data_IF_586423034639
#
_entry.id   IF_586423034639
#
_cell.length_a   1.000
_cell.length_b   1.000
_cell.length_c   1.000
_cell.angle_alpha   90.00
_cell.angle_beta   90.00
_cell.angle_gamma   90.00
#
_symmetry.space_group_name_H-M   'P 1'
#
loop_
_entity.id
_entity.type
_entity.pdbx_description
1 polymer ?
#
# COMPACT_ATOMS: atom_id res chain seq x y z
N UNK A 1 2.25 -8.40 1.27
CA UNK A 1 3.05 -8.14 2.35
C UNK A 1 4.18 -7.05 2.57
N UNK A 2 4.86 -6.83 1.30
CA UNK A 2 5.60 -5.64 1.25
C UNK A 2 5.22 -3.76 1.64
N UNK A 3 3.82 -3.79 1.13
CA UNK A 3 3.00 -3.04 1.55
C UNK A 3 2.73 -2.65 3.25
N UNK A 4 2.05 -3.96 4.02
CA UNK A 4 1.87 -3.66 5.16
C UNK A 4 3.17 -3.15 5.84
N UNK A 5 4.42 -4.00 5.89
CA UNK A 5 5.75 -4.10 6.15
C UNK A 5 5.73 -2.18 6.32
N UNK A 6 6.13 -1.67 5.17
CA UNK A 6 6.21 -0.33 5.15
C UNK A 6 5.35 0.75 5.74
N UNK A 7 3.99 0.65 5.21
CA UNK A 7 3.00 1.12 5.95
C UNK A 7 3.09 1.02 7.71
N UNK A 8 3.13 0.25 7.91
CA UNK A 8 3.27 -0.86 9.69
C UNK A 8 4.60 0.13 10.29
N UNK A 9 5.28 0.93 9.52
CA UNK A 9 6.59 1.88 9.89
C UNK A 9 7.35 0.61 10.49
N UNK A 10 7.77 -0.69 10.21
CA UNK A 10 8.68 -1.51 10.66
C UNK A 10 9.74 -1.72 9.32
N UNK A 11 10.22 -0.50 8.64
CA UNK A 11 11.49 -0.52 7.81
C UNK A 11 10.86 0.78 6.60
N UNK A 12 11.48 1.23 5.79
CA UNK A 12 12.49 0.11 5.61
C UNK A 12 13.80 0.69 6.47
N UNK A 13 14.66 -0.80 5.99
CA UNK A 13 15.90 0.08 6.80
C UNK A 13 17.15 -0.12 5.58
N UNK A 14 18.02 0.55 6.39
CA UNK A 14 19.61 0.13 5.10
C UNK A 14 20.29 -1.20 5.42
N UNK A 15 20.99 -1.39 4.48
CA UNK A 15 21.54 -2.48 3.64
C UNK A 15 22.72 -2.44 4.90
N UNK A 16 23.19 -1.08 4.93
CA UNK A 16 24.50 -1.25 5.83
C UNK A 16 23.94 -2.21 7.69
N UNK A 17 22.96 -1.89 7.77
CA UNK A 17 22.60 -2.03 8.87
C UNK A 17 21.80 -3.72 9.24
N UNK A 18 20.97 -3.88 7.67
CA UNK A 18 21.09 -5.31 7.68
C UNK A 18 21.26 -6.16 6.36
N UNK A 19 22.47 -6.32 6.40
CA UNK A 19 22.72 -6.83 4.71
C UNK A 19 22.06 -8.17 4.36
N UNK A 20 21.86 -8.03 2.76
CA UNK A 20 20.88 -9.29 2.57
C UNK A 20 21.99 -10.30 2.38
N UNK A 21 21.49 -11.95 2.50
CA UNK A 21 22.00 -13.08 2.24
C UNK A 21 22.50 -13.54 2.83
N UNK A 22 22.82 -13.02 4.72
CA UNK A 22 23.48 -13.32 5.78
C UNK A 22 22.83 -14.47 6.54
N UNK A 23 21.50 -14.79 5.96
CA UNK A 23 20.76 -15.39 6.61
C UNK A 23 20.28 -15.37 8.39
N UNK A 24 20.45 -14.16 8.67
CA UNK A 24 20.47 -12.96 9.79
C UNK A 24 19.60 -11.81 9.56
N UNK A 25 18.81 -11.50 10.77
CA UNK A 25 17.96 -10.41 10.83
C UNK A 25 18.19 -9.67 11.67
N UNK A 26 19.08 -8.43 12.79
CA UNK A 26 18.91 -7.86 13.69
C UNK A 26 17.46 -7.11 13.44
N UNK A 27 17.04 -7.54 15.25
CA UNK A 27 16.36 -7.03 15.78
C UNK A 27 16.23 -5.16 16.77
N UNK A 28 14.91 -4.86 16.52
CA UNK A 28 15.22 -3.35 16.87
C UNK A 28 15.73 -2.21 16.26
N UNK A 29 15.90 -2.81 14.95
CA UNK A 29 16.00 -1.57 13.85
C UNK A 29 14.93 -0.96 14.09
N UNK A 30 15.65 0.68 13.07
CA UNK A 30 14.61 1.96 12.92
C UNK A 30 14.36 2.14 11.71
N UNK A 31 13.33 2.79 11.03
CA UNK A 31 13.14 2.69 9.71
C UNK A 31 13.99 3.50 9.15
N UNK A 32 14.16 3.96 8.07
CA UNK A 32 15.21 5.04 7.57
C UNK A 32 13.67 6.04 6.98
N UNK A 33 12.76 5.85 6.58
CA UNK A 33 12.05 6.63 6.26
C UNK A 33 10.41 6.17 6.38
N UNK A 34 9.30 6.80 6.63
CA UNK A 34 8.26 6.26 7.01
C UNK A 34 7.22 6.22 5.18
N UNK A 35 6.90 5.16 5.46
CA UNK A 35 5.79 5.57 3.77
C UNK A 35 4.37 5.99 3.99
N UNK A 36 4.20 6.73 3.27
CA UNK A 36 2.79 7.18 3.59
C UNK A 36 1.76 7.15 2.50
N UNK A 37 1.82 6.95 1.24
CA UNK A 37 0.93 6.50 0.43
C UNK A 37 1.38 5.82 -0.81
N UNK A 38 0.79 4.69 -0.92
CA UNK A 38 0.61 3.92 -2.03
C UNK A 38 0.09 4.12 -2.83
N UNK A 39 -0.22 4.09 -4.38
CA UNK A 39 -0.91 4.05 -5.32
C UNK A 39 -1.15 2.66 -6.39
N UNK A 40 -2.42 2.33 -6.63
CA UNK A 40 -2.67 0.96 -7.22
C UNK A 40 -3.24 1.21 -8.43
N UNK A 41 -2.57 1.16 -9.74
CA UNK A 41 -2.62 2.06 -10.88
C UNK A 41 -3.42 0.53 -11.86
N UNK A 42 -4.64 1.20 -12.60
CA UNK A 42 -5.01 0.27 -13.79
C UNK A 42 -4.37 -0.09 -14.28
N UNK A 43 -4.97 -1.45 -14.73
CA UNK A 43 -4.23 -2.93 -15.16
C UNK A 43 -3.90 -2.21 -17.03
N UNK A 44 -2.63 -2.28 -17.35
CA UNK A 44 -2.77 -2.09 -19.12
C UNK A 44 -2.45 -0.59 -18.83
N UNK A 45 -2.66 0.28 -18.31
CA UNK A 45 -2.72 1.33 -18.32
C UNK A 45 -0.76 2.01 -18.74
N UNK A 46 -0.45 2.54 -19.89
CA UNK A 46 0.95 2.79 -19.84
C UNK A 46 1.44 4.05 -20.14
N UNK A 47 -0.14 4.79 -20.33
CA UNK A 47 -0.10 5.84 -20.15
C UNK A 47 0.62 6.53 -18.36
N UNK A 48 -0.26 6.12 -17.89
CA UNK A 48 -0.31 6.09 -16.05
C UNK A 48 1.07 6.10 -15.39
N UNK A 49 1.32 4.48 -15.88
CA UNK A 49 2.76 4.06 -15.94
C UNK A 49 3.61 4.71 -15.58
N UNK A 50 4.11 5.25 -17.31
CA UNK A 50 5.20 6.41 -17.87
C UNK A 50 4.81 7.58 -16.84
N UNK A 51 3.44 8.14 -16.50
CA UNK A 51 3.45 9.06 -15.94
C UNK A 51 4.08 9.28 -14.70
N UNK A 52 3.73 8.08 -13.71
CA UNK A 52 4.06 7.26 -12.54
C UNK A 52 5.84 7.55 -12.41
N UNK A 53 6.19 6.66 -13.39
CA UNK A 53 8.02 6.62 -13.52
C UNK A 53 8.40 8.00 -13.63
N UNK A 54 7.84 9.06 -14.64
CA UNK A 54 8.08 10.55 -14.52
C UNK A 54 8.34 11.03 -13.32
N UNK A 55 7.25 11.14 -12.74
CA UNK A 55 7.32 11.98 -11.45
C UNK A 55 7.55 11.19 -9.94
N UNK A 56 7.66 9.55 -9.57
CA UNK A 56 8.02 8.71 -8.45
C UNK A 56 9.20 7.85 -9.00
N UNK A 57 10.01 7.94 -10.16
CA UNK A 57 10.92 7.60 -10.61
C UNK A 57 11.14 6.03 -10.96
N UNK A 58 9.68 5.16 -9.90
CA UNK A 58 9.68 3.65 -10.77
C UNK A 58 8.45 3.37 -10.35
N UNK A 59 7.64 2.09 -10.68
CA UNK A 59 6.63 1.18 -10.85
C UNK A 59 6.90 -0.17 -9.85
N UNK A 60 6.37 -0.52 -9.61
CA UNK A 60 6.50 -2.13 -9.60
C UNK A 60 5.52 -2.94 -9.98
N UNK A 61 5.98 -3.97 -10.90
CA UNK A 61 4.67 -4.46 -11.80
C UNK A 61 5.88 -5.77 -11.67
N UNK A 62 4.29 -6.96 -12.29
CA UNK A 62 4.56 -8.23 -12.04
C UNK A 62 4.92 -8.93 -13.34
N UNK A 63 6.26 -9.69 -13.69
CA UNK A 63 6.20 -10.78 -14.89
C UNK A 63 6.07 -12.14 -14.57
N UNK A 64 5.75 -12.95 -15.81
CA UNK A 64 5.78 -14.00 -15.69
C UNK A 64 7.52 -14.29 -16.21
N UNK A 65 8.55 -15.48 -15.76
CA UNK A 65 9.93 -16.05 -15.80
C UNK A 65 9.99 -17.16 -15.70
N UNK A 66 10.61 -17.85 -17.03
CA UNK A 66 10.56 -19.47 -16.64
C UNK A 66 11.78 -19.36 -15.86
N UNK A 67 12.85 -18.23 -15.61
CA UNK A 67 14.23 -18.47 -15.21
C UNK A 67 14.09 -18.44 -13.95
N UNK A 68 15.15 -19.12 -13.38
CA UNK A 68 15.01 -19.49 -11.36
C UNK A 68 16.58 -18.60 -11.22
N UNK A 69 17.52 -17.68 -12.02
CA UNK A 69 18.14 -16.68 -11.96
C UNK A 69 18.97 -15.99 -13.16
N UNK A 70 19.49 -15.28 -12.84
CA UNK A 70 20.43 -14.75 -13.88
C UNK A 70 21.28 -15.09 -14.60
N UNK A 71 21.82 -16.10 -14.66
CA UNK A 71 22.49 -17.25 -15.85
C UNK A 71 21.59 -18.14 -16.56
N UNK A 72 20.44 -18.40 -15.95
CA UNK A 72 19.54 -19.10 -17.16
C UNK A 72 19.13 -18.81 -17.99
N UNK A 73 18.78 -19.71 -19.68
CA UNK A 73 18.19 -19.28 -20.66
C UNK A 73 16.89 -19.44 -20.65
N UNK A 74 16.10 -18.82 -21.08
CA UNK A 74 14.71 -18.54 -21.75
C UNK A 74 14.65 -18.10 -23.16
N UNK A 75 13.88 -19.03 -23.66
CA UNK A 75 12.60 -18.51 -24.99
C UNK A 75 12.30 -17.68 -25.12
N UNK A 76 12.16 -16.80 -24.17
CA UNK A 76 11.42 -15.45 -23.80
C UNK A 76 12.48 -14.28 -23.30
N UNK A 77 13.45 -14.43 -23.27
CA UNK A 77 14.72 -13.92 -23.10
C UNK A 77 15.72 -13.28 -23.95
N UNK A 78 16.16 -11.97 -24.54
CA UNK A 78 17.39 -12.65 -25.61
C UNK A 78 18.46 -11.91 -24.70
N UNK A 79 19.33 -12.57 -24.11
CA UNK A 79 20.35 -11.99 -23.58
C UNK A 79 21.65 -10.33 -24.20
N UNK A 80 21.77 -10.87 -25.12
CA UNK A 80 22.88 -9.95 -25.88
C UNK A 80 22.21 -8.17 -26.27
N UNK A 81 20.83 -8.56 -26.26
CA UNK A 81 20.17 -7.17 -26.20
C UNK A 81 19.32 -6.83 -24.90
N UNK A 82 19.12 -7.38 -23.82
CA UNK A 82 19.02 -7.90 -22.46
C UNK A 82 17.11 -7.61 -22.83
N UNK A 83 16.36 -8.38 -23.51
CA UNK A 83 14.95 -8.44 -23.89
C UNK A 83 14.24 -9.40 -23.82
N UNK A 84 12.93 -9.36 -23.07
CA UNK A 84 12.01 -9.79 -22.28
C UNK A 84 10.95 -9.52 -23.13
N UNK A 85 9.99 -10.96 -23.62
CA UNK A 85 8.43 -11.06 -23.75
C UNK A 85 8.11 -12.42 -23.68
N UNK A 86 7.26 -12.46 -22.68
CA UNK A 86 6.08 -13.15 -22.69
C UNK A 86 5.32 -13.30 -23.06
N UNK A 87 4.23 -13.94 -24.00
CA UNK A 87 2.74 -13.97 -24.42
C UNK A 87 2.12 -15.05 -24.12
N UNK A 88 2.45 -15.81 -23.15
CA UNK A 88 1.84 -16.90 -22.82
C UNK A 88 1.42 -16.44 -21.44
N UNK A 89 -0.40 -17.69 -21.25
CA UNK A 89 -1.16 -17.47 -20.25
C UNK A 89 -1.14 -17.78 -18.80
N UNK A 90 0.59 -18.33 -18.16
CA UNK A 90 1.37 -18.40 -17.10
C UNK A 90 1.22 -17.18 -16.09
N UNK A 91 0.46 -17.05 -15.23
CA UNK A 91 0.34 -16.42 -13.95
C UNK A 91 1.84 -15.81 -14.26
N UNK A 92 1.82 -14.69 -13.10
CA UNK A 92 3.58 -13.58 -12.98
C UNK A 92 3.97 -14.97 -11.49
N UNK A 93 4.94 -14.77 -11.49
CA UNK A 93 6.16 -15.32 -10.53
C UNK A 93 7.23 -14.63 -10.27
N UNK A 94 7.61 -13.05 -10.68
CA UNK A 94 8.33 -12.59 -10.50
C UNK A 94 8.33 -11.11 -10.47
N UNK A 95 8.71 -10.11 -9.81
CA UNK A 95 8.63 -8.51 -9.72
C UNK A 95 9.45 -8.12 -10.05
N UNK A 96 9.23 -6.83 -10.67
CA UNK A 96 10.55 -6.18 -11.18
C UNK A 96 10.05 -4.53 -10.99
N UNK A 97 10.52 -3.76 -11.24
CA UNK A 97 10.63 -1.93 -10.90
C UNK A 97 10.56 -1.60 -12.36
N UNK A 98 9.63 -1.20 -13.36
CA UNK A 98 9.20 -0.18 -14.08
C UNK A 98 10.41 1.01 -13.66
N UNK A 99 11.36 1.82 -14.10
CA UNK A 99 12.32 3.01 -14.29
C UNK A 99 12.16 3.61 -15.57
N UNK A 100 11.47 3.19 -16.63
CA UNK A 100 12.00 3.61 -17.50
C UNK A 100 10.84 3.50 -19.14
N UNK A 101 11.07 3.74 -19.93
CA UNK A 101 10.56 3.35 -21.47
C UNK A 101 11.13 4.00 -22.82
N UNK A 102 11.24 2.69 -23.65
CA UNK A 102 11.80 3.24 -24.61
C UNK A 102 10.25 2.72 -25.96
N UNK A 103 9.30 3.77 -26.74
CA UNK A 103 8.76 3.41 -26.98
C UNK A 103 9.06 3.23 -28.77
N UNK A 104 10.03 3.65 -29.37
CA UNK A 104 11.02 2.81 -30.52
C UNK A 104 11.64 1.31 -30.17
N UNK A 105 11.92 1.17 -28.84
CA UNK A 105 12.67 -0.53 -28.96
C UNK A 105 12.60 -1.48 -29.68
N UNK A 106 13.32 -1.64 -30.59
CA UNK A 106 13.10 -2.47 -32.20
C UNK A 106 12.38 -4.07 -31.24
N UNK A 107 11.16 -4.41 -32.08
CA UNK A 107 10.53 -5.67 -31.63
C UNK A 107 11.39 -6.79 -32.41
N UNK A 108 12.14 -6.76 -33.32
CA UNK A 108 13.31 -7.79 -33.39
C UNK A 108 14.45 -8.07 -32.49
N UNK A 109 14.78 -7.38 -31.47
CA UNK A 109 15.41 -7.88 -30.50
C UNK A 109 14.79 -8.82 -29.54
N UNK A 110 13.63 -8.78 -29.29
CA UNK A 110 12.77 -9.66 -28.93
C UNK A 110 13.09 -11.49 -29.26
N UNK A 111 13.23 -12.16 -28.72
CA UNK A 111 13.00 -13.40 -29.28
C UNK A 111 11.64 -14.19 -29.97
N UNK A 112 10.48 -13.69 -28.80
CA UNK A 112 9.35 -13.81 -29.24
C UNK A 112 9.03 -12.57 -30.09
N UNK A 113 8.98 -11.92 -31.15
CA UNK A 113 8.62 -11.20 -31.34
C UNK A 113 7.36 -10.73 -31.18
N UNK A 114 7.12 -9.53 -30.91
CA UNK A 114 5.66 -8.70 -30.31
C UNK A 114 5.13 -8.20 -31.59
N UNK A 115 3.80 -7.25 -31.41
CA UNK A 115 2.93 -7.14 -32.89
C UNK A 115 3.61 -5.34 -33.23
N UNK A 116 4.58 -4.89 -32.32
CA UNK A 116 4.89 -3.68 -32.56
C UNK A 116 6.15 -3.34 -31.55
N UNK A 117 7.13 -2.65 -31.89
CA UNK A 117 7.97 -2.00 -31.08
C UNK A 117 7.72 -1.22 -29.94
N UNK A 118 8.67 -1.25 -28.95
CA UNK A 118 8.25 -0.69 -27.44
C UNK A 118 8.50 -1.47 -26.18
N UNK A 119 9.34 -0.77 -25.48
CA UNK A 119 9.25 -1.50 -24.08
C UNK A 119 9.29 -1.09 -22.99
N UNK A 120 9.09 -1.56 -22.13
CA UNK A 120 9.65 -0.61 -20.24
C UNK A 120 11.53 -1.12 -20.27
N UNK A 121 11.81 -0.56 -19.43
CA UNK A 121 13.34 -0.56 -18.82
C UNK A 121 13.10 -1.04 -17.49
N UNK A 122 13.40 -2.32 -17.02
CA UNK A 122 12.97 -2.75 -15.52
C UNK A 122 13.93 -2.87 -14.73
N UNK A 123 14.29 -3.00 -13.86
CA UNK A 123 15.47 -3.62 -12.72
C UNK A 123 14.87 -4.44 -12.04
N UNK A 124 15.84 -5.31 -12.10
CA UNK A 124 15.80 -6.58 -11.50
C UNK A 124 16.10 -6.88 -10.47
N UNK A 125 15.99 -7.99 -9.96
CA UNK A 125 16.74 -7.96 -8.29
C UNK A 125 17.85 -9.88 -8.21
N UNK A 126 18.65 -9.48 -9.52
CA UNK A 126 19.49 -10.73 -10.19
C UNK A 126 20.58 -10.36 -10.07
N UNK A 127 21.27 -9.15 -9.10
CA UNK A 127 22.70 -8.52 -9.39
C UNK A 127 22.85 -7.87 -10.91
N UNK A 128 23.96 -6.93 -10.94
CA UNK A 128 24.50 -6.32 -12.15
C UNK A 128 25.11 -6.90 -12.86
N UNK A 129 25.10 -8.14 -12.90
CA UNK A 129 25.75 -9.31 -14.34
C UNK A 129 24.20 -9.51 -15.04
N UNK A 130 23.27 -9.35 -14.28
CA UNK A 130 21.89 -9.49 -15.71
C UNK A 130 21.93 -8.54 -16.20
N UNK A 131 21.31 -8.72 -17.85
CA UNK A 131 21.10 -7.57 -18.61
C UNK A 131 22.28 -6.58 -18.70
N UNK A 132 21.46 -5.47 -18.33
CA UNK A 132 22.53 -4.20 -18.63
C UNK A 132 22.75 -3.37 -17.16
N UNK A 133 23.86 -4.20 -16.41
CA UNK A 133 23.74 -3.46 -15.09
C UNK A 133 22.41 -3.86 -14.28
N UNK A 134 22.00 -5.00 -14.32
CA UNK A 134 20.27 -5.46 -13.87
C UNK A 134 19.00 -5.03 -13.96
N UNK A 135 19.58 -4.01 -15.54
CA UNK A 135 18.65 -3.42 -15.82
C UNK A 135 18.09 -4.48 -17.13
N UNK A 136 16.85 -4.27 -18.02
CA UNK A 136 16.62 -5.09 -19.28
C UNK A 136 15.01 -4.30 -19.35
N UNK A 137 14.95 -4.70 -20.85
CA UNK A 137 13.57 -4.46 -21.55
C UNK A 137 12.76 -5.20 -21.38
N UNK A 138 11.76 -4.93 -21.19
CA UNK A 138 9.97 -5.78 -21.00
C UNK A 138 9.00 -5.41 -21.99
N UNK A 139 9.10 -6.13 -23.18
CA UNK A 139 7.92 -5.53 -23.86
C UNK A 139 7.01 -5.12 -23.77
N UNK A 140 6.01 -3.76 -24.41
CA UNK A 140 4.80 -3.38 -23.70
C UNK A 140 3.77 -4.91 -24.34
N UNK A 141 3.82 -5.63 -25.00
CA UNK A 141 2.96 -6.58 -25.59
C UNK A 141 3.37 -8.01 -24.22
N UNK A 142 4.41 -8.04 -23.45
CA UNK A 142 4.66 -9.24 -22.49
C UNK A 142 2.88 -9.23 -21.83
N UNK A 143 2.36 -10.55 -21.91
CA UNK A 143 0.81 -10.80 -21.10
C UNK A 143 0.89 -10.02 -19.94
N UNK A 144 1.79 -10.19 -18.54
CA UNK A 144 1.85 -9.50 -17.40
C UNK A 144 2.19 -8.57 -16.44
N UNK A 145 3.52 -7.78 -17.82
CA UNK A 145 3.46 -6.09 -17.33
C UNK A 145 2.86 -5.28 -17.54
N UNK A 146 2.60 -4.72 -16.68
CA UNK A 146 1.41 -3.32 -16.26
C UNK A 146 0.37 -3.94 -15.82
N UNK A 147 0.35 -5.31 -15.24
CA UNK A 147 -1.00 -5.90 -14.94
C UNK A 147 -1.30 -5.32 -13.34
N UNK A 148 -0.37 -5.56 -12.43
CA UNK A 148 -0.29 -5.24 -11.16
C UNK A 148 0.77 -4.15 -11.46
N UNK A 149 -0.08 -3.13 -10.72
CA UNK A 149 1.00 -1.45 -10.82
C UNK A 149 1.14 -1.00 -9.48
N UNK A 150 1.94 -0.94 -8.55
CA UNK A 150 2.51 -0.15 -7.65
C UNK A 150 3.25 0.86 -7.60
N UNK A 151 2.74 2.00 -6.72
CA UNK A 151 3.35 3.17 -6.79
C UNK A 151 3.89 3.33 -5.64
N UNK A 152 5.10 4.07 -4.91
CA UNK A 152 5.03 4.44 -3.41
C UNK A 152 5.35 6.26 -3.67
N UNK A 153 4.09 6.59 -3.71
CA UNK A 153 4.30 8.19 -4.01
C UNK A 153 4.28 9.36 -3.49
N UNK A 154 4.47 8.82 -1.70
CA UNK A 154 4.49 9.39 -0.80
C UNK A 154 5.83 8.65 0.64
N UNK A 155 6.59 9.32 0.42
CA UNK A 155 7.78 8.89 2.03
C UNK A 155 8.13 9.99 2.45
N UNK A 156 7.63 9.80 3.74
CA UNK A 156 7.84 10.70 4.64
C UNK A 156 9.58 10.46 5.84
N UNK A 157 10.12 11.53 6.43
CA UNK A 157 10.71 11.45 6.88
C UNK A 157 10.26 10.92 8.25
N UNK A 158 11.56 9.95 9.30
CA UNK A 158 11.16 8.65 9.95
C UNK A 158 10.49 9.61 11.65
N UNK A 159 11.05 11.12 11.46
CA UNK A 159 10.59 12.05 12.56
C UNK A 159 9.40 13.28 11.65
N UNK A 160 8.79 12.58 10.55
CA UNK A 160 7.73 13.70 10.56
C UNK A 160 6.56 13.65 11.55
N UNK A 161 6.26 12.37 11.72
CA UNK A 161 5.11 12.03 12.69
C UNK A 161 5.96 11.59 13.16
N UNK A 162 5.74 11.51 14.73
CA UNK A 162 5.94 10.71 16.01
C UNK A 162 6.05 9.37 15.98
N UNK A 163 4.66 9.20 15.85
CA UNK A 163 3.70 8.07 16.36
C UNK A 163 2.90 7.62 15.32
N UNK A 164 2.17 5.83 15.19
CA UNK A 164 0.98 5.52 14.55
C UNK A 164 0.52 4.97 15.52
N UNK A 165 -0.70 5.01 15.53
CA UNK A 165 -1.61 4.36 16.47
C UNK A 165 -2.44 3.33 15.06
N UNK A 166 -1.99 2.16 15.53
CA UNK A 166 -2.74 1.00 14.29
C UNK A 166 -2.79 -0.29 15.40
N UNK A 167 -3.59 -1.12 14.34
CA UNK A 167 -3.89 -2.58 14.67
C UNK A 167 -4.20 -3.66 13.43
N UNK A 168 -3.28 -2.93 12.34
CA UNK A 168 -3.40 -3.60 11.21
C UNK A 168 -2.05 -3.44 10.71
N UNK A 169 -1.71 -4.76 11.16
CA UNK A 169 -0.02 -4.71 11.21
C UNK A 169 0.12 -5.91 9.40
N UNK A 170 -0.79 -6.46 9.19
CA UNK A 170 -0.67 -7.27 7.96
C UNK A 170 -2.03 -6.60 7.08
N UNK A 171 -1.91 -5.68 7.37
CA UNK A 171 -2.73 -4.68 6.11
C UNK A 171 -4.21 -4.80 5.15
N UNK A 172 -4.23 -4.89 4.52
CA UNK A 172 -5.25 -5.02 3.32
C UNK A 172 -4.73 -6.59 2.79
N UNK A 173 -6.13 -7.44 3.83
CA UNK A 173 -6.05 -9.09 3.24
C UNK A 173 -7.58 -9.14 3.30
N UNK A 174 -8.67 -8.28 3.43
CA UNK A 174 -9.75 -8.39 2.94
C UNK A 174 -10.95 -7.24 3.03
N UNK A 175 -11.88 -7.36 2.88
CA UNK A 175 -13.11 -6.29 2.57
C UNK A 175 -14.07 -6.75 3.47
N UNK A 176 -14.96 -5.53 4.03
CA UNK A 176 -16.20 -5.26 4.50
C UNK A 176 -16.98 -4.30 4.58
N UNK A 177 -18.24 -4.69 4.40
CA UNK A 177 -19.48 -3.41 3.68
C UNK A 177 -21.15 -4.13 4.39
N UNK A 178 -21.43 -3.37 3.55
CA UNK A 178 -23.19 -3.89 3.52
C UNK A 178 -23.76 -4.64 2.35
N UNK A 179 -22.94 -4.69 1.05
CA UNK A 179 -23.65 -4.65 -0.07
C UNK A 179 -23.82 -3.08 -0.73
N UNK A 180 -23.15 -2.50 -0.34
CA UNK A 180 -22.85 -1.29 -0.84
C UNK A 180 -21.58 -0.43 -1.10
N UNK A 181 -21.91 0.61 -1.61
CA UNK A 181 -20.46 1.78 -2.13
C UNK A 181 -19.88 2.44 -1.04
N UNK A 182 -21.35 2.91 0.06
CA UNK A 182 -20.72 3.25 1.50
C UNK A 182 -21.11 2.62 2.49
N UNK A 183 -19.73 3.29 3.40
CA UNK A 183 -19.65 2.51 4.61
C UNK A 183 -18.90 3.61 5.74
N UNK A 184 -19.64 3.59 6.98
CA UNK A 184 -18.76 3.98 8.07
C UNK A 184 -17.35 3.18 8.48
N UNK A 185 -16.54 3.64 9.19
CA UNK A 185 -15.68 2.73 10.08
C UNK A 185 -14.94 3.80 11.04
N UNK A 186 -14.60 2.41 11.51
CA UNK A 186 -13.77 3.39 13.25
C UNK A 186 -13.23 2.78 13.73
N UNK A 187 -11.90 2.79 14.25
CA UNK A 187 -11.06 2.53 15.66
C UNK A 187 -11.27 3.88 16.63
N UNK A 188 -11.24 3.00 17.95
CA UNK A 188 -10.71 3.93 19.67
C UNK A 188 -9.35 3.39 19.52
N UNK A 189 -8.40 4.59 20.03
CA UNK A 189 -7.25 4.40 20.11
C UNK A 189 -6.76 5.22 21.56
N UNK A 190 -6.05 5.39 22.12
CA UNK A 190 -5.39 6.03 23.52
C UNK A 190 -4.18 6.08 23.27
N UNK A 191 -4.24 7.91 23.76
CA UNK A 191 -2.74 8.30 23.16
C UNK A 191 -2.16 8.15 24.59
N UNK A 192 -0.60 7.72 24.61
CA UNK A 192 0.18 7.50 25.45
C UNK A 192 0.70 8.70 25.99
N UNK A 193 1.14 9.68 25.27
CA UNK A 193 1.31 11.14 25.79
C UNK A 193 0.92 12.35 25.14
N UNK A 194 1.08 13.72 25.65
CA UNK A 194 -0.01 14.79 25.26
C UNK A 194 0.39 14.55 23.60
N UNK A 195 -0.33 14.31 22.71
CA UNK A 195 0.25 14.71 21.59
C UNK A 195 -1.00 15.48 20.66
N UNK A 196 -0.45 14.97 19.41
CA UNK A 196 -1.63 16.71 18.34
C UNK A 196 -1.77 15.16 16.91
N UNK A 197 -3.18 15.02 17.12
CA UNK A 197 -3.15 13.79 16.22
C UNK A 197 -3.22 15.00 14.47
N UNK A 198 -2.64 14.56 14.09
CA UNK A 198 -2.11 15.04 12.43
C UNK A 198 -2.78 14.44 10.79
N UNK A 199 -3.05 12.88 10.88
CA UNK A 199 -3.70 12.99 9.92
C UNK A 199 -4.05 11.27 10.18
N UNK A 200 -4.74 10.64 9.29
CA UNK A 200 -5.56 9.56 9.42
C UNK A 200 -4.93 8.66 8.29
N UNK A 201 -4.63 7.36 8.20
CA UNK A 201 -4.29 6.55 6.83
C UNK A 201 -5.52 5.55 7.27
N UNK A 202 -5.64 4.85 5.61
CA UNK A 202 -6.78 4.25 5.29
C UNK A 202 -6.60 3.92 3.54
N UNK A 203 -7.06 2.76 3.50
CA UNK A 203 -7.03 2.18 2.04
C UNK A 203 -8.68 2.72 0.79
N UNK A 204 -7.95 2.75 -0.26
CA UNK A 204 -9.11 3.18 -1.22
C UNK A 204 -8.84 1.84 -1.92
N UNK A 205 -10.05 0.91 -1.63
CA UNK A 205 -9.91 -0.29 -2.19
C UNK A 205 -10.38 0.06 -3.87
N UNK A 206 -10.57 0.55 -4.38
CA UNK A 206 -11.44 0.83 -5.75
C UNK A 206 -10.90 2.29 -6.74
N UNK A 207 -10.88 2.83 -7.43
CA UNK A 207 -10.77 3.95 -7.73
C UNK A 207 -12.11 5.01 -7.42
N UNK A 208 -11.93 6.60 -7.64
CA UNK A 208 -12.61 7.54 -7.40
C UNK A 208 -13.81 7.21 -6.06
N UNK A 209 -12.64 6.84 -5.05
CA UNK A 209 -12.92 6.79 -3.94
C UNK A 209 -13.27 7.92 -3.30
N UNK A 210 -14.70 8.53 -2.41
CA UNK A 210 -14.50 9.47 -2.07
C UNK A 210 -14.31 9.29 -0.27
N UNK A 211 -13.90 10.83 0.55
CA UNK A 211 -13.90 10.02 2.08
C UNK A 211 -14.18 11.32 2.58
N UNK A 212 -14.57 11.16 3.96
CA UNK A 212 -14.97 12.10 4.84
C UNK A 212 -14.16 11.27 6.25
N UNK A 213 -12.77 12.24 7.07
CA UNK A 213 -12.32 11.96 8.07
C UNK A 213 -13.10 12.82 9.28
N UNK A 214 -13.49 11.77 10.27
CA UNK A 214 -13.72 12.78 11.71
C UNK A 214 -13.09 12.20 12.63
N UNK A 215 -12.76 12.85 13.80
CA UNK A 215 -12.20 13.12 15.32
C UNK A 215 -13.26 12.99 16.08
N UNK A 216 -13.18 11.98 17.11
CA UNK A 216 -14.05 12.04 18.48
C UNK A 216 -12.70 12.15 19.81
N UNK A 217 -12.83 13.20 20.54
CA UNK A 217 -11.50 13.31 21.58
C UNK A 217 -12.99 12.46 23.25
N UNK A 218 -11.87 12.22 23.83
CA UNK A 218 -12.80 11.53 24.83
C UNK A 218 -13.81 10.09 24.32
N UNK A 219 -13.48 9.62 23.89
CA UNK A 219 -14.21 8.34 23.25
C UNK A 219 -13.79 7.14 24.26
N UNK A 220 -15.35 6.75 24.95
CA UNK A 220 -14.96 5.24 25.73
C UNK A 220 -15.52 4.24 25.19
N UNK A 221 -16.44 4.71 23.64
CA UNK A 221 -16.74 3.37 22.79
C UNK A 221 -17.53 3.99 21.66
N UNK A 222 -18.51 3.82 20.85
CA UNK A 222 -19.32 3.84 19.79
C UNK A 222 -20.41 4.44 20.32
N UNK A 223 -20.85 4.71 20.98
CA UNK A 223 -22.20 5.77 21.94
C UNK A 223 -22.04 6.90 21.58
N UNK A 224 -20.11 7.46 21.85
CA UNK A 224 -19.60 8.90 21.25
C UNK A 224 -19.75 9.12 20.15
N UNK A 225 -19.91 8.38 19.38
CA UNK A 225 -19.67 8.69 17.55
C UNK A 225 -20.06 10.00 16.87
N UNK A 226 -21.55 10.13 17.73
CA UNK A 226 -22.20 11.33 17.73
C UNK A 226 -21.72 12.60 17.55
N UNK A 227 -20.61 12.37 18.54
CA UNK A 227 -19.91 13.85 18.96
C UNK A 227 -18.94 13.71 17.72
N UNK A 228 -18.63 13.36 17.30
CA UNK A 228 -17.78 13.40 15.69
C UNK A 228 -17.36 14.65 15.25
N UNK A 229 -16.70 15.28 14.91
CA UNK A 229 -16.13 16.30 13.99
C UNK A 229 -15.12 15.95 12.61
N UNK A 230 -16.03 16.85 11.56
CA UNK A 230 -15.66 16.74 10.39
C UNK A 230 -13.76 17.02 10.84
N UNK A 231 -12.97 16.46 9.68
CA UNK A 231 -11.26 16.85 9.94
C UNK A 231 -11.24 17.24 8.83
N UNK A 232 -11.11 16.24 8.00
CA UNK A 232 -10.57 16.28 6.59
C UNK A 232 -11.56 15.69 5.17
N UNK A 233 -11.81 15.94 4.11
CA UNK A 233 -12.65 15.17 2.93
C UNK A 233 -11.89 15.23 1.78
N UNK A 234 -12.59 14.09 1.01
CA UNK A 234 -11.83 14.74 -0.31
C UNK A 234 -12.09 13.26 -1.39
N UNK A 235 -11.53 13.02 -2.50
CA UNK A 235 -11.53 12.17 -3.26
C UNK A 235 -10.27 11.32 -4.01
N UNK A 236 -10.43 10.60 -3.91
CA UNK A 236 -8.94 9.25 -3.94
C UNK A 236 -8.85 8.80 -5.81
N UNK A 237 -8.37 9.03 -6.87
CA UNK A 237 -8.20 8.73 -7.96
C UNK A 237 -8.02 7.27 -8.19
N UNK A 238 -7.14 6.92 -7.43
CA UNK A 238 -6.72 5.15 -7.51
C UNK A 238 -6.68 4.85 -6.09
N UNK A 239 -7.16 3.06 -6.54
CA UNK A 239 -7.12 2.32 -5.21
C UNK A 239 -5.62 2.45 -4.53
N UNK A 240 -5.52 2.11 -3.50
CA UNK A 240 -3.85 2.00 -2.90
C UNK A 240 -4.31 2.69 -0.90
N UNK A 241 -3.03 3.28 -0.64
CA UNK A 241 -3.09 3.38 1.02
C UNK A 241 -2.94 4.68 0.74
N UNK A 242 -3.86 5.88 1.57
CA UNK A 242 -3.56 6.82 1.92
C UNK A 242 -3.32 7.63 3.35
N UNK A 243 -2.51 8.33 3.50
CA UNK A 243 -2.55 9.03 4.61
C UNK A 243 -3.14 10.64 4.48
N UNK A 244 -4.07 10.92 5.00
CA UNK A 244 -4.90 11.54 4.99
C UNK A 244 -4.65 12.94 5.97
N UNK A 245 -3.48 13.89 5.40
CA UNK A 245 -3.12 15.42 6.09
C UNK A 245 -4.68 15.86 7.06
N UNK A 246 -4.04 16.29 8.32
CA UNK A 246 -5.46 17.26 8.76
C UNK A 246 -4.98 18.60 8.83
N UNK A 247 -5.98 19.43 7.80
CA UNK A 247 -5.47 21.34 7.90
C UNK A 247 -5.38 21.44 9.37
N UNK A 248 -5.83 20.99 9.81
CA UNK A 248 -5.55 21.38 12.03
C UNK A 248 -5.33 20.33 12.37
N UNK A 249 -4.76 20.11 13.46
CA UNK A 249 -4.43 19.27 14.56
C UNK A 249 -5.48 19.01 15.43
N UNK A 250 -5.41 18.09 15.86
CA UNK A 250 -6.69 17.38 16.92
C UNK A 250 -5.89 17.20 18.24
N UNK A 251 -5.81 18.31 19.16
CA UNK A 251 -5.11 18.22 20.90
C UNK A 251 -5.70 16.71 21.25
N UNK A 252 -4.65 15.56 21.88
CA UNK A 252 -5.17 14.07 22.42
C UNK A 252 -4.33 14.45 23.36
N UNK A 253 -4.72 14.20 25.21
CA UNK A 253 -3.89 14.04 26.49
C UNK A 253 -3.46 12.49 26.48
N UNK A 254 -2.43 12.57 27.37
CA UNK A 254 -1.71 11.72 27.50
C UNK A 254 -3.05 10.46 28.25
N UNK A 255 -3.19 9.16 27.85
CA UNK A 255 -4.43 8.37 28.71
C UNK A 255 -5.75 8.54 27.71
N UNK A 256 -5.97 9.85 26.90
CA UNK A 256 -7.01 9.76 26.58
C UNK A 256 -7.34 9.58 25.52
N UNK A 257 -8.78 8.29 25.31
CA UNK A 257 -8.91 8.02 24.23
C UNK A 257 -9.79 8.48 23.66
N UNK A 258 -9.51 8.35 21.98
CA UNK A 258 -9.69 9.10 21.25
C UNK A 258 -10.17 8.19 19.54
N UNK A 259 -11.33 8.44 18.97
CA UNK A 259 -11.82 7.60 18.19
C UNK A 259 -11.36 8.38 16.56
N UNK A 260 -11.09 7.70 15.67
CA UNK A 260 -10.78 8.49 14.21
C UNK A 260 -11.80 7.89 13.65
N UNK A 261 -12.87 8.33 12.55
CA UNK A 261 -13.85 7.80 11.99
C UNK A 261 -13.61 8.04 10.59
N UNK A 262 -13.84 6.93 9.51
CA UNK A 262 -14.42 7.53 7.95
C UNK A 262 -15.54 7.31 7.77
N UNK A 263 -15.95 8.08 6.98
CA UNK A 263 -17.19 7.56 5.92
C UNK A 263 -16.75 7.41 4.37
N UNK A 264 -16.55 6.31 3.79
CA UNK A 264 -15.92 6.45 2.60
C UNK A 264 -17.04 5.58 1.37
N UNK A 265 -16.81 6.09 0.15
CA UNK A 265 -17.54 5.83 -0.87
C UNK A 265 -17.13 5.68 -1.66
N UNK A 266 -16.94 4.23 -1.75
CA UNK A 266 -16.11 3.56 -3.61
C UNK A 266 -17.25 2.52 -4.66
N UNK A 267 -17.08 3.80 -5.68
CA UNK A 267 -18.22 3.32 -6.30
C UNK A 267 -18.00 1.76 -7.30
N UNK A 268 -19.44 1.51 -7.41
CA UNK A 268 -19.52 -0.15 -7.60
C UNK A 268 -18.89 -1.22 -6.20
N UNK A 269 -18.18 -0.80 -5.75
CA UNK A 269 -18.13 -1.52 -3.98
C UNK A 269 -19.17 -1.77 -3.66
N UNK A 270 -18.99 -3.34 -2.87
CA UNK A 270 -20.19 -3.96 -2.03
C UNK A 270 -19.19 -3.63 -0.42
N UNK A 271 -18.33 -3.85 -0.86
CA UNK A 271 -17.43 -4.08 0.45
C UNK A 271 -15.98 -3.07 0.57
N UNK A 272 -16.42 -1.70 0.69
CA UNK A 272 -15.49 -0.53 0.50
C UNK A 272 -14.30 -0.64 1.76
N UNK A 273 -14.66 -1.10 2.87
CA UNK A 273 -13.87 -0.83 4.23
C UNK A 273 -12.55 -1.98 3.91
N UNK A 274 -11.58 -1.39 3.78
CA UNK A 274 -10.22 -2.72 3.46
C UNK A 274 -9.85 -3.14 5.52
N UNK A 275 -10.08 -4.54 5.68
CA UNK A 275 -9.44 -5.30 7.05
C UNK A 275 -8.52 -6.10 6.89
N UNK A 276 -7.99 -6.49 7.82
CA UNK A 276 -7.19 -7.85 8.51
C UNK A 276 -7.59 -8.77 8.97
N UNK A 277 -7.90 -10.03 8.23
CA UNK A 277 -8.17 -11.00 9.28
C UNK A 277 -7.32 -12.20 9.08
N UNK A 278 -7.79 -13.33 9.88
CA UNK A 278 -7.30 -14.52 9.62
C UNK A 278 -8.03 -15.80 8.73
N UNK A 279 -7.43 -15.20 7.80
CA UNK A 279 -8.13 -16.43 6.22
C UNK A 279 -7.63 -17.63 6.29
N UNK A 280 -8.56 -18.60 6.10
CA UNK A 280 -8.30 -20.12 6.60
C UNK A 280 -7.05 -20.71 5.56
N UNK A 281 -7.06 -19.82 4.54
CA UNK A 281 -5.93 -20.36 3.34
C UNK A 281 -4.75 -19.77 3.67
N UNK A 282 -4.37 -18.07 4.82
CA UNK A 282 -3.51 -17.72 4.61
C UNK A 282 -2.48 -18.17 5.95
N UNK A 283 -0.96 -18.06 5.21
CA UNK A 283 0.05 -18.37 6.56
C UNK A 283 -0.16 -17.44 7.69
N UNK A 284 -0.46 -16.06 7.52
CA UNK A 284 -0.78 -14.60 8.49
C UNK A 284 -1.40 -15.11 9.30
N UNK A 285 -1.04 -14.85 10.53
CA UNK A 285 -1.91 -14.58 11.57
C UNK A 285 -2.08 -12.90 12.39
N UNK A 286 -3.03 -12.84 12.55
CA UNK A 286 -3.73 -11.68 12.83
C UNK A 286 -3.95 -11.20 14.36
N UNK A 287 -3.39 -10.61 15.14
CA UNK A 287 -3.70 -10.41 16.48
C UNK A 287 -5.17 -9.35 16.29
N UNK A 288 -6.13 -9.74 17.09
CA UNK A 288 -7.56 -9.17 17.22
C UNK A 288 -7.59 -8.59 18.66
N UNK A 289 -6.82 -8.68 19.14
CA UNK A 289 -7.31 -8.04 20.94
C UNK A 289 -6.22 -6.99 20.56
N UNK A 290 -5.63 -6.63 19.89
CA UNK A 290 -5.18 -5.07 20.06
C UNK A 290 -6.11 -3.79 19.66
N UNK A 291 -7.13 -4.92 18.60
CA UNK A 291 -8.48 -3.90 18.16
C UNK A 291 -9.73 -3.53 19.02
N UNK A 292 -9.86 -1.84 18.57
CA UNK A 292 -10.78 -1.77 19.21
C UNK A 292 -12.22 -0.51 17.84
N UNK A 293 -12.48 -1.64 16.82
CA UNK A 293 -12.64 -0.83 15.44
C UNK A 293 -14.21 -1.42 15.79
N UNK A 294 -14.66 -0.88 14.58
CA UNK A 294 -16.13 -0.62 14.31
C UNK A 294 -16.79 -0.20 12.63
N UNK A 295 -17.64 -1.04 12.69
CA UNK A 295 -18.33 -0.60 11.28
C UNK A 295 -19.45 -0.40 10.97
N UNK A 296 -20.47 0.44 10.38
CA UNK A 296 -21.75 1.04 10.03
C UNK A 296 -21.95 1.18 9.17
N UNK A 297 -23.43 1.38 8.47
CA UNK A 297 -24.09 2.04 7.46
C UNK A 297 -24.38 3.04 7.22
N UNK A 298 -24.45 3.65 8.15
CA UNK A 298 -25.50 4.86 8.13
C UNK A 298 -24.52 6.08 9.08
N UNK A 299 -23.74 5.52 10.17
CA UNK A 299 -23.18 5.97 11.50
C UNK A 299 -23.35 6.40 12.27
N UNK A 300 -24.32 5.54 12.84
CA UNK A 300 -25.52 5.85 13.70
C UNK A 300 -25.36 4.95 14.79
N UNK A 301 -25.36 3.48 14.34
CA UNK A 301 -25.43 2.05 14.73
C UNK A 301 -24.12 1.53 14.83
N UNK A 302 -23.51 0.70 14.98
CA UNK A 302 -22.28 0.74 15.46
C UNK A 302 -22.02 -1.05 15.53
N UNK A 303 -21.18 -1.54 14.82
CA UNK A 303 -21.38 -3.67 15.22
C UNK A 303 -19.07 -3.13 15.67
N UNK A 304 -18.98 -3.96 16.38
CA UNK A 304 -17.88 -4.49 16.88
C UNK A 304 -16.89 -5.14 15.85
N UNK A 305 -15.98 -5.08 15.44
CA UNK A 305 -15.34 -5.59 14.18
C UNK A 305 -14.76 -6.95 14.81
N UNK A 306 -14.41 -6.81 15.50
CA UNK A 306 -13.19 -7.78 16.19
C UNK A 306 -14.18 -9.08 16.80
N UNK A 307 -15.37 -8.70 17.66
CA UNK A 307 -16.51 -9.61 18.40
C UNK A 307 -17.03 -10.04 17.06
N UNK A 308 -17.79 -9.07 16.23
CA UNK A 308 -18.80 -9.28 15.42
C UNK A 308 -18.16 -9.94 13.85
N UNK A 309 -17.34 -9.82 13.35
CA UNK A 309 -16.44 -10.45 12.25
C UNK A 309 -15.08 -10.76 11.84
N UNK A 310 -14.54 -11.16 13.37
CA UNK A 310 -13.74 -11.75 14.02
C UNK A 310 -12.10 -10.60 12.42
N UNK A 311 -11.92 -9.41 12.66
CA UNK A 311 -11.38 -8.75 11.56
C UNK A 311 -10.78 -7.43 12.68
N UNK A 312 -10.04 -6.85 12.43
CA UNK A 312 -9.29 -5.02 12.27
C UNK A 312 -9.69 -4.68 11.41
N UNK A 313 -10.29 -3.33 11.28
CA UNK A 313 -10.69 -2.12 10.33
C UNK A 313 -8.78 -1.95 10.30
N UNK A 314 -8.35 -1.77 8.99
CA UNK A 314 -7.43 -1.32 7.84
C UNK A 314 -7.12 0.82 8.41
N UNK A 315 -7.59 1.01 9.46
CA UNK A 315 -7.36 2.31 9.80
C UNK A 315 -6.23 2.67 10.77
N UNK A 316 -5.58 3.53 10.50
CA UNK A 316 -4.11 4.03 11.08
C UNK A 316 -4.77 5.81 11.52
N UNK A 317 -3.96 6.13 12.88
CA UNK A 317 -3.92 7.13 13.25
C UNK A 317 -2.54 8.33 13.44
N UNK A 318 -2.40 8.85 13.16
CA UNK A 318 -0.49 9.48 13.09
C UNK A 318 -0.43 11.15 13.73
N UNK A 319 0.10 11.07 14.67
CA UNK A 319 0.27 11.93 15.92
C UNK A 319 1.84 12.85 15.76
N UNK A 320 1.74 14.15 16.32
CA UNK A 320 3.16 14.42 16.36
C UNK A 320 3.23 14.46 18.15
N UNK A 321 4.07 14.86 19.11
CA UNK A 321 3.81 15.02 20.24
C UNK A 321 3.98 16.39 20.17
N UNK A 322 3.50 17.05 20.82
CA UNK A 322 3.26 18.61 21.05
C UNK A 322 4.35 19.13 21.54
N UNK A 323 4.85 20.38 20.85
CA UNK A 323 6.79 20.37 20.88
C UNK A 323 6.03 21.36 22.45
N UNK A 324 7.32 21.34 23.76
CA UNK A 324 7.13 21.96 24.77
C UNK A 324 7.13 23.42 24.04
N UNK A 325 6.22 24.51 24.68
CA UNK A 325 5.69 25.46 24.33
C UNK A 325 6.99 26.57 25.35
#
# INVERSE_FOLDING_TARGET
MSMAYLLSWQGPVLESEDPYGDSWSPEGLSPALHLQEIQILPEKNYEAVKEAVYFTGGVQSSLYTSMADGEESSDYYNKEEGAYCYTGDRRPNHDVVIIGWDDDYPKENFPVQPEGDGAFICANSWGGAFGEQGYFYVSYYDTNIGIHNIVYSRADSSDYYDKIYQTDLCGWVGQLGYGKEDAFFANIYQAEEDEELWAAGFYATDEDTQYEVYVVNNAAGSADFGRRRSVARGKLEHAGYYTIDFPKPAAVKAGERFAVIVSIRTPGSVHPVAIEYNAPDKKTKVDLSDGEGYISLRGTAWDRVETEQNCNVCLKAYTRRTADR
#
